data_IF_099648811099
#
_entry.id   IF_099648811099
#
_cell.length_a   1.000
_cell.length_b   1.000
_cell.length_c   1.000
_cell.angle_alpha   90.00
_cell.angle_beta   90.00
_cell.angle_gamma   90.00
#
_symmetry.space_group_name_H-M   'P 1'
#
loop_
_entity.id
_entity.type
_entity.pdbx_description
1 polymer ?
#
# COMPACT_ATOMS: atom_id res chain seq x y z
N UNK A 1 42.10 19.73 -28.40
CA UNK A 1 43.10 18.98 -27.35
C UNK A 1 42.77 17.83 -26.60
N UNK A 2 43.30 16.64 -26.59
CA UNK A 2 42.76 15.83 -26.11
C UNK A 2 43.33 15.31 -25.01
N UNK A 3 42.79 15.03 -24.02
CA UNK A 3 43.70 14.46 -22.42
C UNK A 3 42.89 13.28 -21.78
N UNK A 4 43.64 12.42 -22.21
CA UNK A 4 42.74 10.91 -21.55
C UNK A 4 43.70 11.10 -20.42
N UNK A 5 42.83 10.41 -19.26
CA UNK A 5 43.29 9.79 -17.95
C UNK A 5 43.30 8.32 -17.93
N UNK A 6 43.91 7.54 -18.10
CA UNK A 6 43.82 5.94 -18.06
C UNK A 6 44.19 6.25 -16.40
N UNK A 7 43.17 5.38 -15.77
CA UNK A 7 43.67 4.63 -14.05
C UNK A 7 43.55 3.40 -14.27
N UNK A 8 44.74 2.77 -13.78
CA UNK A 8 45.38 1.49 -13.60
C UNK A 8 44.52 0.47 -12.61
N UNK A 9 44.03 -0.54 -13.33
CA UNK A 9 43.72 -1.33 -12.29
C UNK A 9 44.47 -2.56 -11.29
N UNK A 10 44.73 -2.53 -10.42
CA UNK A 10 45.51 -3.12 -9.99
C UNK A 10 44.69 -4.73 -8.86
N UNK A 11 44.90 -6.22 -9.17
CA UNK A 11 44.44 -7.12 -8.80
C UNK A 11 44.92 -7.35 -7.71
N UNK A 12 44.45 -8.05 -6.80
CA UNK A 12 45.49 -8.80 -5.17
C UNK A 12 44.81 -10.19 -5.85
N UNK A 13 46.24 -10.92 -5.44
CA UNK A 13 46.67 -12.21 -5.47
C UNK A 13 46.34 -13.19 -4.80
N UNK A 14 45.94 -14.56 -4.95
CA UNK A 14 45.43 -15.70 -4.19
C UNK A 14 47.04 -16.15 -3.52
N UNK A 15 46.23 -16.36 -1.99
CA UNK A 15 47.20 -17.32 -1.45
C UNK A 15 46.55 -18.66 -1.18
N UNK A 16 46.83 -19.69 -1.77
CA UNK A 16 46.46 -21.30 -1.32
C UNK A 16 47.16 -21.44 0.09
N UNK A 17 46.80 -22.70 0.42
CA UNK A 17 47.03 -23.36 1.44
C UNK A 17 45.93 -24.17 2.91
N UNK A 18 46.27 -25.20 3.01
CA UNK A 18 46.58 -26.43 2.94
C UNK A 18 45.63 -27.43 3.22
N UNK A 19 45.17 -29.00 3.22
CA UNK A 19 45.00 -29.46 3.89
C UNK A 19 45.24 -30.67 5.29
N UNK A 20 44.07 -30.56 6.15
CA UNK A 20 44.45 -32.31 6.85
C UNK A 20 42.77 -32.84 7.19
N UNK A 21 43.02 -34.13 6.91
CA UNK A 21 42.14 -35.17 6.85
C UNK A 21 41.92 -35.57 8.42
N UNK A 22 40.52 -35.74 8.89
CA UNK A 22 40.45 -36.09 10.07
C UNK A 22 39.45 -37.26 9.81
N UNK A 23 39.35 -38.77 9.87
CA UNK A 23 38.34 -39.57 10.20
C UNK A 23 37.61 -39.47 11.30
N UNK A 24 36.64 -40.13 11.18
CA UNK A 24 35.63 -40.72 12.48
C UNK A 24 34.40 -40.65 12.84
N UNK A 25 33.60 -41.63 12.67
CA UNK A 25 32.44 -42.58 12.58
C UNK A 25 31.21 -41.68 13.00
N UNK A 26 30.26 -42.37 12.46
CA UNK A 26 28.70 -42.44 12.72
C UNK A 26 28.10 -42.74 14.28
N UNK A 27 26.74 -41.61 14.30
CA UNK A 27 25.89 -42.39 15.30
C UNK A 27 24.28 -41.48 14.28
N UNK A 28 23.41 -42.38 14.39
CA UNK A 28 22.05 -41.64 14.06
C UNK A 28 21.45 -41.42 15.22
N UNK A 29 20.92 -39.79 14.96
CA UNK A 29 19.88 -39.22 15.91
C UNK A 29 18.55 -38.51 14.98
N UNK A 30 17.60 -39.17 15.44
CA UNK A 30 16.75 -38.77 14.98
C UNK A 30 16.24 -36.74 15.23
N UNK A 31 16.47 -36.12 14.02
CA UNK A 31 16.64 -34.61 14.34
C UNK A 31 14.78 -34.76 14.18
N UNK A 32 14.16 -34.22 15.43
CA UNK A 32 13.03 -33.29 15.70
C UNK A 32 12.97 -32.12 14.75
N UNK A 33 12.11 -31.80 13.39
CA UNK A 33 12.34 -30.51 12.92
C UNK A 33 11.31 -29.45 13.83
N UNK A 34 11.98 -28.87 15.00
CA UNK A 34 11.68 -26.95 15.44
C UNK A 34 11.34 -26.38 14.12
N UNK A 35 10.06 -25.83 14.42
CA UNK A 35 10.01 -25.16 13.18
C UNK A 35 10.33 -23.82 14.23
N UNK A 36 11.91 -23.21 13.89
CA UNK A 36 12.34 -21.91 14.47
C UNK A 36 11.42 -20.77 14.20
N UNK A 37 10.36 -20.21 14.91
CA UNK A 37 9.41 -19.32 14.23
C UNK A 37 10.73 -17.98 14.23
N UNK A 38 11.04 -17.66 13.27
CA UNK A 38 12.06 -16.44 13.17
C UNK A 38 11.19 -15.45 12.80
N UNK A 39 10.75 -14.18 13.98
CA UNK A 39 9.97 -12.94 13.81
C UNK A 39 10.55 -12.86 12.04
N UNK A 40 10.39 -12.75 11.36
CA UNK A 40 10.68 -11.64 10.09
C UNK A 40 10.70 -10.69 10.15
N UNK A 41 12.08 -9.38 10.59
CA UNK A 41 11.93 -7.89 10.79
C UNK A 41 11.33 -7.27 9.63
N UNK A 42 10.12 -6.14 10.51
CA UNK A 42 9.80 -5.56 9.57
C UNK A 42 10.90 -4.75 8.69
N UNK A 43 10.37 -5.16 7.27
CA UNK A 43 11.39 -4.62 6.29
C UNK A 43 10.42 -2.81 6.31
N UNK A 44 11.17 -2.04 6.37
CA UNK A 44 11.17 -0.52 6.10
C UNK A 44 11.79 -0.62 4.68
N UNK A 45 10.45 -0.44 3.57
CA UNK A 45 11.48 -0.12 2.06
C UNK A 45 11.51 1.55 2.69
N UNK A 46 12.47 1.75 1.53
CA UNK A 46 12.64 3.36 1.26
C UNK A 46 11.72 4.16 0.94
N UNK A 47 11.83 5.46 0.98
CA UNK A 47 10.91 6.32 0.74
C UNK A 47 11.20 6.15 -0.71
N UNK A 48 10.07 5.71 -1.76
CA UNK A 48 10.32 6.05 -2.79
C UNK A 48 9.75 7.13 -3.53
N UNK A 49 10.74 8.05 -3.73
CA UNK A 49 10.93 8.62 -4.75
C UNK A 49 10.16 8.83 -5.62
N UNK A 50 10.39 7.26 -6.77
CA UNK A 50 10.19 7.33 -8.19
C UNK A 50 9.26 6.50 -7.89
N UNK A 51 8.49 6.54 -8.68
CA UNK A 51 6.77 5.95 -8.95
C UNK A 51 7.05 4.24 -9.84
N UNK A 52 8.62 4.24 -10.79
CA UNK A 52 8.53 3.51 -11.53
C UNK A 52 9.44 2.61 -10.92
N UNK A 53 10.05 3.10 -10.11
CA UNK A 53 10.79 1.92 -8.84
C UNK A 53 9.93 1.13 -8.14
N UNK A 54 8.83 1.65 -7.03
CA UNK A 54 8.04 1.14 -6.30
C UNK A 54 7.13 0.17 -7.72
N UNK A 55 6.82 0.23 -8.98
CA UNK A 55 6.21 -0.39 -9.68
C UNK A 55 6.95 -1.74 -10.14
N UNK A 56 8.31 -1.20 -10.45
CA UNK A 56 9.10 -2.54 -11.06
C UNK A 56 9.13 -2.96 -9.90
N UNK A 57 9.39 -2.98 -8.88
CA UNK A 57 8.96 -3.72 -7.40
C UNK A 57 8.24 -5.19 -7.49
N UNK A 58 7.27 -4.67 -8.13
CA UNK A 58 5.59 -5.11 -8.23
C UNK A 58 5.54 -5.52 -6.74
N UNK A 59 5.50 -4.66 -5.64
CA UNK A 59 5.76 -4.69 -4.07
C UNK A 59 4.40 -5.41 -3.67
N UNK A 60 2.94 -4.72 -4.51
CA UNK A 60 1.60 -5.27 -4.23
C UNK A 60 1.64 -6.67 -4.24
N UNK A 61 1.78 -7.01 -5.62
CA UNK A 61 2.05 -8.76 -5.64
C UNK A 61 2.53 -9.60 -5.10
N UNK A 62 3.75 -8.96 -4.81
CA UNK A 62 4.45 -9.65 -3.60
C UNK A 62 3.76 -9.91 -2.38
N UNK A 63 3.24 -9.02 -2.10
CA UNK A 63 2.07 -8.63 -0.82
C UNK A 63 1.15 -9.87 -0.40
N UNK A 64 0.76 -9.77 -1.99
CA UNK A 64 -0.61 -10.86 -2.08
C UNK A 64 -0.22 -12.03 -2.49
N UNK A 65 0.95 -12.39 -2.73
CA UNK A 65 1.33 -13.90 -3.36
C UNK A 65 0.90 -14.79 -2.27
N UNK A 66 -0.13 -15.66 -2.20
CA UNK A 66 0.12 -17.25 -1.55
C UNK A 66 -1.34 -16.21 -0.47
N UNK A 67 -1.96 -15.12 -0.36
CA UNK A 67 -2.81 -14.55 0.32
C UNK A 67 -4.32 -15.15 0.04
N UNK A 68 -5.23 -15.51 0.86
CA UNK A 68 -6.61 -16.03 0.60
C UNK A 68 -7.91 -14.83 1.21
N UNK A 69 -7.45 -14.30 2.17
CA UNK A 69 -7.88 -13.04 2.89
C UNK A 69 -7.37 -11.93 3.18
N UNK A 70 -8.07 -11.16 2.63
CA UNK A 70 -7.29 -9.39 2.95
C UNK A 70 -8.72 -8.46 3.74
N UNK A 71 -7.41 -7.97 4.72
CA UNK A 71 -8.76 -6.62 5.43
C UNK A 71 -7.80 -5.31 4.78
N UNK A 72 -9.36 -4.57 4.71
CA UNK A 72 -8.55 -2.96 4.31
C UNK A 72 -9.08 -1.83 5.29
N UNK A 73 -8.06 -1.21 5.96
CA UNK A 73 -8.27 -0.43 7.42
C UNK A 73 -7.78 0.72 6.71
N UNK A 74 -8.50 1.89 7.14
CA UNK A 74 -7.97 3.34 7.05
C UNK A 74 -8.63 4.07 8.38
N UNK A 75 -8.21 5.49 8.65
CA UNK A 75 -8.30 5.66 9.82
C UNK A 75 -9.74 6.46 9.84
N UNK A 76 -9.28 6.65 11.80
CA UNK A 76 -10.61 6.79 12.25
C UNK A 76 -11.23 8.39 11.35
N UNK A 77 -12.48 8.81 11.97
CA UNK A 77 -13.45 10.16 11.02
C UNK A 77 -12.29 10.06 9.44
N UNK A 78 -12.94 9.02 8.81
CA UNK A 78 -11.96 8.68 7.18
C UNK A 78 -13.04 9.88 6.18
N UNK A 79 -11.82 10.96 5.73
CA UNK A 79 -11.75 12.29 4.75
C UNK A 79 -12.12 11.23 3.37
N UNK A 80 -12.06 11.91 2.26
CA UNK A 80 -12.06 11.76 1.07
C UNK A 80 -10.49 10.81 0.61
N UNK A 81 -9.30 10.81 1.14
CA UNK A 81 -8.71 10.18 0.73
C UNK A 81 -8.80 8.80 1.35
N UNK A 82 -8.72 8.87 2.64
CA UNK A 82 -9.01 7.15 3.31
C UNK A 82 -9.90 6.64 3.08
N UNK A 83 -11.27 6.98 2.42
CA UNK A 83 -12.28 6.48 1.46
C UNK A 83 -11.81 6.39 0.28
N UNK A 84 -11.31 7.32 -0.54
CA UNK A 84 -11.20 6.84 -1.90
C UNK A 84 -9.66 5.73 -1.89
N UNK A 85 -8.46 6.13 -1.46
CA UNK A 85 -7.11 4.91 -1.23
C UNK A 85 -8.20 3.86 -0.61
N UNK A 86 -8.70 3.35 0.54
CA UNK A 86 -9.28 2.30 0.52
C UNK A 86 -10.43 1.21 -0.41
N UNK A 87 -11.21 2.00 -0.95
CA UNK A 87 -12.27 1.73 -1.94
C UNK A 87 -11.49 1.63 -3.16
N UNK A 88 -10.35 2.49 -3.55
CA UNK A 88 -9.80 2.13 -4.81
C UNK A 88 -9.41 0.86 -4.92
N UNK A 89 -8.41 0.37 -3.68
CA UNK A 89 -7.80 -0.81 -3.61
C UNK A 89 -8.66 -1.86 -3.64
N UNK A 90 -9.84 -1.85 -2.37
CA UNK A 90 -11.07 -2.71 -2.41
C UNK A 90 -11.52 -3.02 -4.01
N UNK A 91 -11.65 -2.22 -5.14
CA UNK A 91 -12.68 -2.25 -6.09
C UNK A 91 -11.22 -2.78 -7.07
N UNK A 92 -10.05 -2.52 -6.97
CA UNK A 92 -8.95 -2.95 -7.81
C UNK A 92 -8.56 -5.01 -7.70
N UNK A 93 -8.87 -5.33 -5.99
CA UNK A 93 -8.48 -6.17 -5.72
C UNK A 93 -9.64 -7.68 -6.20
N UNK A 94 -10.79 -6.81 -6.04
CA UNK A 94 -12.05 -7.64 -6.66
C UNK A 94 -12.29 -7.78 -8.03
N UNK A 95 -11.57 -7.27 -9.13
CA UNK A 95 -11.87 -6.88 -10.18
C UNK A 95 -10.55 -7.45 -10.71
N UNK A 96 -9.71 -7.63 -9.83
CA UNK A 96 -8.13 -8.48 -11.00
C UNK A 96 -8.00 -10.16 -9.79
N UNK A 97 -8.09 -9.98 -8.72
CA UNK A 97 -7.71 -11.40 -8.14
C UNK A 97 -8.80 -11.88 -7.84
N UNK A 98 -9.21 -13.04 -8.51
CA UNK A 98 -9.93 -14.08 -8.51
C UNK A 98 -9.72 -15.14 -7.44
N UNK A 99 -11.01 -15.51 -7.02
CA UNK A 99 -10.77 -16.02 -5.06
C UNK A 99 -10.17 -15.28 -4.40
N UNK A 100 -9.88 -14.33 -4.31
CA UNK A 100 -9.17 -13.29 -2.61
C UNK A 100 -10.87 -12.71 -2.04
N UNK A 101 -10.95 -13.20 -1.20
CA UNK A 101 -11.56 -12.55 -0.34
C UNK A 101 -11.43 -11.24 0.44
N UNK A 102 -11.71 -10.31 0.14
CA UNK A 102 -11.22 -8.50 -0.12
C UNK A 102 -12.69 -8.12 1.34
N UNK A 103 -12.25 -7.85 2.36
CA UNK A 103 -12.89 -6.97 3.59
C UNK A 103 -12.31 -5.57 3.76
N UNK A 104 -13.23 -4.31 3.32
CA UNK A 104 -12.51 -2.99 3.85
C UNK A 104 -13.77 -2.81 5.40
N UNK A 105 -13.05 -1.87 6.37
CA UNK A 105 -13.39 -1.99 7.66
C UNK A 105 -12.87 -0.31 7.51
N UNK A 106 -14.25 0.64 7.84
CA UNK A 106 -14.15 2.23 8.01
C UNK A 106 -15.38 2.56 9.13
N UNK A 107 -14.46 3.57 9.68
CA UNK A 107 -15.89 4.23 10.32
C UNK A 107 -16.83 4.91 9.54
N UNK A 108 -17.97 4.63 10.02
CA UNK A 108 -19.22 5.58 9.34
C UNK A 108 -18.62 7.01 8.15
N UNK A 109 -18.77 6.48 7.04
CA UNK A 109 -18.66 7.12 6.37
C UNK A 109 -20.20 8.46 6.14
N UNK A 110 -19.29 9.40 5.21
CA UNK A 110 -20.34 10.73 4.94
C UNK A 110 -21.07 10.09 3.65
N UNK A 111 -22.66 10.23 3.84
CA UNK A 111 -23.30 9.72 2.85
C UNK A 111 -23.01 10.53 1.35
N UNK A 112 -22.18 11.23 1.08
CA UNK A 112 -21.71 12.22 0.23
C UNK A 112 -20.95 11.33 -1.02
N UNK A 113 -20.18 10.67 -0.33
CA UNK A 113 -18.96 9.38 -0.50
C UNK A 113 -20.39 7.84 -1.96
N UNK A 114 -21.42 8.09 -0.93
CA UNK A 114 -22.61 6.98 -1.90
C UNK A 114 -22.02 7.00 -3.11
N UNK A 115 -21.82 7.61 -4.00
CA UNK A 115 -21.66 7.51 -5.45
C UNK A 115 -20.55 6.17 -5.42
N UNK A 116 -19.95 6.14 -4.87
CA UNK A 116 -18.24 5.46 -5.05
C UNK A 116 -18.75 4.06 -5.08
N UNK A 117 -18.03 2.93 -6.10
CA UNK A 117 -18.43 2.06 -5.89
C UNK A 117 -17.74 1.12 -3.90
N UNK A 118 -18.36 0.38 -4.17
CA UNK A 118 -18.10 -0.64 -2.83
C UNK A 118 -18.36 -0.12 -1.15
N UNK A 119 -18.98 1.19 -1.07
CA UNK A 119 -19.41 2.34 -0.41
C UNK A 119 -20.19 1.63 0.71
N UNK A 120 -21.42 0.43 0.29
CA UNK A 120 -22.43 -0.21 0.79
C UNK A 120 -21.50 -1.30 1.26
N UNK A 121 -20.35 -1.56 0.57
CA UNK A 121 -19.57 -3.13 1.33
C UNK A 121 -18.94 -3.29 2.35
N UNK A 122 -18.66 -1.62 3.00
CA UNK A 122 -17.82 -1.46 3.80
C UNK A 122 -18.43 -1.54 5.53
N UNK A 123 -17.46 -2.54 6.12
CA UNK A 123 -17.90 -3.10 7.32
C UNK A 123 -17.79 -1.67 8.43
N UNK A 124 -18.45 -0.94 8.89
CA UNK A 124 -18.32 -0.50 10.15
C UNK A 124 -18.68 -0.76 11.52
N UNK A 125 -18.06 -2.04 12.03
CA UNK A 125 -18.27 -2.72 13.66
C UNK A 125 -17.28 -3.68 13.35
N UNK A 126 -16.36 -3.75 14.21
CA UNK A 126 -15.11 -4.80 14.36
C UNK A 126 -16.01 -6.13 14.87
N UNK A 127 -15.56 -7.27 13.85
CA UNK A 127 -16.36 -8.57 14.18
C UNK A 127 -14.91 -9.26 14.57
N UNK A 128 -14.85 -9.21 16.26
CA UNK A 128 -13.71 -9.93 16.84
C UNK A 128 -13.38 -11.66 16.62
N UNK A 129 -14.45 -11.84 15.95
CA UNK A 129 -14.42 -13.87 15.17
C UNK A 129 -13.61 -13.65 14.27
N UNK A 130 -13.06 -12.95 12.72
CA UNK A 130 -12.37 -12.77 11.84
C UNK A 130 -10.55 -12.84 11.61
N UNK A 131 -10.08 -13.54 11.52
CA UNK A 131 -8.76 -13.28 10.78
C UNK A 131 -8.34 -12.79 9.41
N UNK A 132 -7.26 -12.72 9.16
CA UNK A 132 -7.07 -12.35 7.59
C UNK A 132 -5.23 -12.56 7.63
N UNK A 133 -5.37 -13.02 5.92
CA UNK A 133 -3.89 -13.24 5.92
C UNK A 133 -2.72 -12.23 5.92
N UNK A 134 -3.51 -11.03 5.35
CA UNK A 134 -2.94 -9.96 5.23
C UNK A 134 -3.83 -8.58 5.57
N UNK A 135 -3.33 -7.85 6.25
CA UNK A 135 -3.83 -6.39 6.66
C UNK A 135 -2.88 -5.49 5.92
N UNK A 136 -3.78 -4.82 4.88
CA UNK A 136 -3.25 -3.36 4.31
C UNK A 136 -3.95 -2.36 5.52
N UNK A 137 -3.35 -1.32 5.35
CA UNK A 137 -3.74 -0.16 6.11
C UNK A 137 -3.27 0.86 4.83
N UNK A 138 -4.24 1.81 4.72
CA UNK A 138 -4.26 2.81 3.65
C UNK A 138 -4.48 4.11 4.76
N UNK A 139 -3.70 5.31 4.39
CA UNK A 139 -3.70 6.94 4.77
C UNK A 139 -3.67 6.74 6.45
N UNK A 140 -2.78 5.80 7.00
CA UNK A 140 -2.95 6.19 8.24
C UNK A 140 -1.72 5.84 9.27
N UNK A 141 -1.15 6.60 9.85
CA UNK A 141 0.23 7.20 10.29
C UNK A 141 0.75 6.33 11.17
N UNK A 142 -0.42 5.63 12.07
CA UNK A 142 0.04 5.14 13.38
C UNK A 142 -1.37 4.37 13.69
N UNK A 143 -1.22 3.62 14.94
CA UNK A 143 -2.29 2.16 15.24
C UNK A 143 -2.85 3.09 15.52
N UNK A 144 -3.00 4.14 16.47
CA UNK A 144 -4.32 4.69 17.38
C UNK A 144 -5.36 5.20 16.78
N UNK A 145 -4.87 5.89 15.18
CA UNK A 145 -5.37 6.19 13.51
C UNK A 145 -6.61 5.19 13.38
N UNK A 146 -6.08 3.60 13.74
CA UNK A 146 -7.36 2.40 13.20
C UNK A 146 -8.17 2.56 13.86
N UNK A 147 -8.17 3.18 14.98
CA UNK A 147 -9.36 2.94 16.14
C UNK A 147 -9.98 1.15 16.19
N UNK A 148 -11.44 1.30 16.54
CA UNK A 148 -11.73 0.06 17.02
C UNK A 148 -11.22 -1.04 15.91
N UNK A 149 -10.56 -0.85 14.95
CA UNK A 149 -9.95 -1.98 13.88
C UNK A 149 -8.65 -2.46 13.97
N UNK A 150 -8.04 -1.77 14.86
CA UNK A 150 -6.72 -2.07 15.37
C UNK A 150 -6.22 -3.00 15.43
N UNK A 151 -7.20 -4.02 16.14
CA UNK A 151 -6.66 -5.72 16.48
C UNK A 151 -6.90 -6.59 15.16
N UNK A 152 -7.22 -6.01 14.09
CA UNK A 152 -6.88 -6.97 12.48
C UNK A 152 -5.83 -6.76 11.95
N UNK A 153 -5.32 -5.73 12.46
CA UNK A 153 -3.63 -5.30 11.82
C UNK A 153 -2.77 -6.35 13.16
N UNK A 154 -3.30 -6.09 14.38
CA UNK A 154 -2.44 -6.74 15.24
C UNK A 154 -2.51 -8.39 15.48
N UNK A 155 -3.44 -9.02 14.40
CA UNK A 155 -4.08 -10.59 14.28
C UNK A 155 -3.68 -11.40 13.04
N UNK A 156 -3.71 -9.86 12.20
CA UNK A 156 -3.02 -10.44 10.45
C UNK A 156 -1.56 -11.38 10.86
N UNK A 157 -1.90 -12.22 10.02
CA UNK A 157 -0.25 -13.06 9.71
C UNK A 157 0.66 -12.31 8.77
N UNK A 158 0.03 -11.17 8.38
CA UNK A 158 1.20 -10.01 7.27
C UNK A 158 0.46 -8.87 7.13
N UNK A 159 1.34 -7.72 7.39
CA UNK A 159 0.89 -6.39 7.43
C UNK A 159 1.58 -5.45 6.36
N UNK A 160 0.66 -4.64 5.68
CA UNK A 160 1.04 -3.63 4.69
C UNK A 160 0.71 -2.64 5.12
N UNK A 161 1.54 -0.94 5.04
CA UNK A 161 1.07 -0.27 4.61
C UNK A 161 1.31 1.03 3.52
N UNK A 162 0.51 1.70 2.84
CA UNK A 162 0.16 2.33 2.10
C UNK A 162 -0.04 3.87 2.73
N UNK A 163 0.90 5.03 2.42
CA UNK A 163 0.35 6.17 3.10
C UNK A 163 1.38 7.46 2.22
N UNK A 164 0.98 8.47 3.08
CA UNK A 164 2.13 9.89 2.26
C UNK A 164 2.31 10.69 3.68
N UNK A 165 1.69 9.76 5.02
CA UNK A 165 2.24 11.03 6.20
C UNK A 165 3.75 10.92 6.35
N UNK A 166 4.24 12.36 6.65
CA UNK A 166 5.61 12.21 7.18
C UNK A 166 6.12 11.77 8.39
N UNK A 167 4.72 12.18 9.35
CA UNK A 167 4.80 11.38 10.59
C UNK A 167 4.85 10.08 10.78
N UNK A 168 4.41 9.44 9.88
CA UNK A 168 4.36 7.36 9.79
C UNK A 168 5.97 6.92 9.64
N UNK A 169 5.77 6.36 10.82
CA UNK A 169 7.18 5.55 11.27
C UNK A 169 7.38 4.13 10.93
N UNK A 170 6.54 3.93 9.94
CA UNK A 170 6.54 2.09 9.85
C UNK A 170 5.62 1.63 11.05
N UNK A 171 4.31 1.67 10.38
CA UNK A 171 3.37 1.06 10.87
C UNK A 171 2.87 -0.30 10.60
N UNK A 172 3.44 -0.79 9.74
CA UNK A 172 3.35 -2.58 9.41
C UNK A 172 4.12 -3.24 9.18
N UNK A 173 4.31 -4.58 9.03
CA UNK A 173 5.94 -5.28 8.52
C UNK A 173 6.22 -4.51 7.34
N UNK A 174 5.38 -4.35 6.06
CA UNK A 174 5.95 -3.70 4.66
C UNK A 174 5.57 -2.08 4.42
N UNK A 175 5.97 -1.20 4.26
CA UNK A 175 5.11 0.24 4.34
C UNK A 175 6.15 0.87 2.77
N UNK A 176 4.80 1.04 2.08
CA UNK A 176 5.48 2.28 1.40
C UNK A 176 4.52 3.69 1.32
N UNK A 177 5.67 4.62 2.25
CA UNK A 177 5.37 5.59 2.95
C UNK A 177 6.05 6.94 1.45
N UNK A 178 5.30 7.56 0.86
CA UNK A 178 6.02 8.97 0.34
C UNK A 178 5.40 10.26 0.68
N UNK A 179 5.96 10.25 1.18
CA UNK A 179 5.55 11.85 2.11
C UNK A 179 5.96 12.98 1.09
N UNK A 180 6.60 12.91 0.18
CA UNK A 180 6.35 14.11 -1.13
C UNK A 180 4.90 14.10 -2.34
N UNK A 181 4.18 12.81 -2.01
CA UNK A 181 3.22 12.36 -2.74
C UNK A 181 1.70 13.22 -2.27
N UNK A 182 0.92 13.83 -3.08
CA UNK A 182 -0.52 14.67 -2.74
C UNK A 182 -1.34 13.81 -1.90
N UNK A 183 -1.24 12.49 -1.34
CA UNK A 183 -2.39 11.46 -1.18
C UNK A 183 -2.00 10.19 -0.84
N UNK A 184 -2.67 9.24 -0.25
CA UNK A 184 -2.55 8.23 -0.02
C UNK A 184 -3.15 7.24 -1.43
N UNK A 185 -3.98 7.83 -2.06
CA UNK A 185 -4.75 7.71 -3.35
C UNK A 185 -3.33 7.46 -4.37
N UNK A 186 -2.96 9.01 -4.19
CA UNK A 186 -1.47 8.44 -5.21
C UNK A 186 -0.89 7.72 -5.12
N UNK A 187 -0.65 7.49 -3.88
CA UNK A 187 1.18 6.23 -3.44
C UNK A 187 -0.18 5.10 -4.30
N UNK A 188 -0.78 5.00 -3.64
CA UNK A 188 -1.86 3.56 -4.31
C UNK A 188 -1.59 3.67 -5.55
N UNK A 189 -1.94 4.58 -6.24
CA UNK A 189 -1.79 4.27 -7.90
C UNK A 189 -0.60 3.92 -8.38
N UNK A 190 0.47 4.25 -7.58
CA UNK A 190 1.84 3.89 -8.36
C UNK A 190 2.38 2.81 -8.18
N UNK A 191 1.29 2.26 -7.33
CA UNK A 191 1.02 0.42 -6.76
C UNK A 191 0.56 -0.13 -7.84
N UNK A 192 -0.33 0.26 -8.62
CA UNK A 192 -1.61 -0.67 -9.47
C UNK A 192 -0.76 -0.69 -11.12
N UNK A 193 -1.27 -1.61 -11.40
CA UNK A 193 -1.26 -2.48 -12.86
C UNK A 193 -2.12 -0.98 -13.37
N UNK A 194 -1.79 0.36 -14.24
CA UNK A 194 -2.51 1.22 -15.00
C UNK A 194 -3.97 0.47 -15.51
N UNK A 195 -3.11 -0.75 -16.50
CA UNK A 195 -3.49 -1.07 -17.89
C UNK A 195 -5.11 -1.71 -16.83
N UNK A 196 -5.24 -2.18 -15.45
CA UNK A 196 -6.05 -2.90 -15.12
C UNK A 196 -6.70 -1.74 -14.26
N UNK A 197 -6.59 -0.40 -14.22
CA UNK A 197 -7.59 0.26 -13.65
C UNK A 197 -8.90 1.05 -14.15
N UNK A 198 -10.04 0.42 -13.45
CA UNK A 198 -11.07 0.33 -14.26
C UNK A 198 -11.27 1.91 -13.53
N UNK A 199 -12.68 2.27 -14.23
CA UNK A 199 -13.44 3.90 -13.64
C UNK A 199 -13.81 3.61 -12.22
N UNK A 200 -14.53 2.57 -11.58
CA UNK A 200 -14.75 2.12 -10.49
C UNK A 200 -13.25 2.69 -9.58
N UNK A 201 -12.46 2.02 -10.12
CA UNK A 201 -11.24 2.19 -9.18
C UNK A 201 -11.09 3.69 -9.52
N UNK A 202 -11.08 4.25 -10.68
CA UNK A 202 -10.51 5.31 -11.28
C UNK A 202 -11.23 6.72 -10.17
N UNK A 203 -12.29 6.78 -10.14
CA UNK A 203 -13.36 7.50 -9.43
C UNK A 203 -13.36 7.08 -7.86
N UNK A 204 -12.60 6.49 -7.64
CA UNK A 204 -12.15 6.28 -6.19
C UNK A 204 -10.73 6.99 -5.38
N UNK A 205 -10.18 6.75 -6.40
CA UNK A 205 -8.31 7.57 -6.29
C UNK A 205 -8.85 8.82 -6.60
N UNK A 206 -8.98 9.24 -7.82
CA UNK A 206 -9.62 10.82 -8.26
C UNK A 206 -10.80 11.43 -6.86
N UNK A 207 -11.39 10.99 -6.07
CA UNK A 207 -11.83 11.14 -4.71
C UNK A 207 -10.75 11.83 -4.14
N UNK A 208 -10.14 10.54 -3.73
CA UNK A 208 -8.72 11.11 -2.90
C UNK A 208 -7.73 12.04 -2.95
N UNK A 209 -7.31 11.83 -4.17
CA UNK A 209 -6.50 13.18 -4.60
C UNK A 209 -7.44 14.37 -4.35
N UNK A 210 -8.67 14.43 -4.95
CA UNK A 210 -9.10 16.25 -5.13
C UNK A 210 -9.37 16.43 -3.75
N UNK A 211 -9.84 15.54 -2.65
CA UNK A 211 -9.86 16.01 -1.72
C UNK A 211 -8.43 16.51 -0.43
N UNK A 212 -7.35 15.85 -0.70
CA UNK A 212 -6.04 15.93 -0.14
C UNK A 212 -5.60 17.50 -0.52
N UNK A 213 -5.75 17.89 -1.99
CA UNK A 213 -5.17 18.68 -2.57
C UNK A 213 -6.02 19.94 -2.45
N UNK A 214 -7.13 19.83 -2.19
CA UNK A 214 -7.77 20.89 -1.70
C UNK A 214 -8.25 21.51 -3.38
N UNK A 215 -8.76 20.28 -3.78
CA UNK A 215 -9.48 20.11 -5.53
C UNK A 215 -8.22 20.86 -6.23
N UNK A 216 -7.18 20.34 -6.17
CA UNK A 216 -5.50 20.91 -6.94
C UNK A 216 -5.02 22.14 -6.69
N UNK A 217 -5.72 22.86 -5.42
CA UNK A 217 -5.32 24.23 -4.89
C UNK A 217 -4.25 24.27 -3.95
N UNK A 218 -3.76 23.33 -3.02
CA UNK A 218 -3.13 22.84 -2.43
C UNK A 218 -1.86 22.92 -3.13
N UNK A 219 -0.56 23.15 -2.06
CA UNK A 219 1.00 23.13 -2.37
C UNK A 219 1.34 21.90 -2.49
N UNK A 220 0.67 20.92 -2.01
CA UNK A 220 1.05 19.76 -2.37
C UNK A 220 0.50 18.76 -3.45
N UNK A 221 0.04 19.50 -4.77
CA UNK A 221 -0.53 19.83 -5.65
C UNK A 221 1.16 19.78 -6.84
N UNK A 222 1.47 18.62 -7.05
CA UNK A 222 2.53 18.61 -8.21
C UNK A 222 2.32 18.66 -9.82
N UNK A 223 3.20 18.30 -10.63
CA UNK A 223 2.99 17.78 -11.93
C UNK A 223 2.42 16.56 -11.58
N UNK A 224 3.26 15.88 -11.35
CA UNK A 224 2.88 14.01 -11.22
C UNK A 224 1.53 13.89 -10.55
N UNK A 225 0.60 14.81 -9.36
CA UNK A 225 -0.61 15.14 -9.26
C UNK A 225 -1.60 15.25 -10.24
N UNK A 226 -1.28 15.89 -11.22
CA UNK A 226 -1.90 16.46 -12.26
C UNK A 226 -1.90 15.06 -13.56
N UNK A 227 -1.11 14.60 -13.33
CA UNK A 227 -0.88 13.99 -14.24
C UNK A 227 -1.57 12.51 -14.40
N UNK A 228 -1.52 12.23 -13.26
CA UNK A 228 -2.20 11.19 -12.70
C UNK A 228 -3.89 11.90 -12.83
N UNK A 229 -4.31 12.57 -12.46
CA UNK A 229 -5.48 12.90 -12.48
C UNK A 229 -5.90 13.18 -13.83
N UNK A 230 -4.92 13.63 -14.63
CA UNK A 230 -5.49 13.76 -16.19
C UNK A 230 -5.67 12.01 -16.81
N UNK A 231 -4.99 11.30 -16.34
CA UNK A 231 -4.84 9.62 -16.59
C UNK A 231 -6.33 9.25 -16.34
N UNK A 232 -6.79 9.35 -14.65
CA UNK A 232 -7.82 8.85 -14.09
C UNK A 232 -9.41 9.62 -15.04
N UNK A 233 -8.96 11.00 -15.24
CA UNK A 233 -9.97 11.73 -16.15
C UNK A 233 -10.55 10.84 -17.26
N UNK A 234 -9.38 9.95 -18.00
CA UNK A 234 -9.32 9.38 -19.33
C UNK A 234 -10.21 7.73 -19.20
N UNK A 235 -10.77 7.08 -18.13
CA UNK A 235 -10.81 6.07 -17.56
C UNK A 235 -13.01 7.09 -17.69
N UNK A 236 -12.90 7.68 -17.94
CA UNK A 236 -14.54 8.39 -18.38
C UNK A 236 -14.90 8.65 -17.13
N UNK A 237 -14.13 9.08 -15.78
CA UNK A 237 -15.01 9.72 -14.50
C UNK A 237 -16.12 11.11 -14.48
N UNK A 238 -16.87 11.00 -14.56
CA UNK A 238 -17.76 12.63 -14.07
C UNK A 238 -17.04 13.15 -13.07
N UNK A 239 -15.93 13.62 -13.03
CA UNK A 239 -15.20 14.36 -12.11
C UNK A 239 -15.73 15.36 -11.46
N UNK A 240 -16.24 16.54 -12.88
CA UNK A 240 -17.01 17.40 -11.98
C UNK A 240 -18.47 17.11 -11.21
N UNK A 241 -18.94 16.09 -11.02
CA UNK A 241 -20.07 15.44 -10.41
C UNK A 241 -19.53 15.29 -9.50
N UNK A 242 -17.97 14.43 -8.91
CA UNK A 242 -17.24 13.71 -7.72
C UNK A 242 -16.72 15.27 -7.18
N UNK A 243 -16.47 16.22 -7.57
CA UNK A 243 -15.97 17.58 -6.97
C UNK A 243 -17.09 18.11 -6.38
N UNK A 244 -18.15 18.08 -7.47
CA UNK A 244 -19.62 18.58 -6.52
C UNK A 244 -19.97 18.27 -5.41
N UNK A 245 -20.39 16.89 -5.35
CA UNK A 245 -20.87 16.07 -4.58
C UNK A 245 -20.26 15.75 -2.96
N UNK A 246 -19.01 15.77 -3.50
CA UNK A 246 -18.07 15.29 -2.51
C UNK A 246 -17.45 16.11 -1.85
N UNK A 247 -16.81 17.30 -2.25
CA UNK A 247 -15.71 18.22 -1.88
C UNK A 247 -16.81 19.39 -1.66
N UNK A 248 -17.60 19.98 -2.26
CA UNK A 248 -17.90 21.07 -2.25
C UNK A 248 -19.88 21.25 -1.27
N UNK A 249 -20.39 19.69 -1.94
CA UNK A 249 -21.51 19.36 -1.15
C UNK A 249 -22.04 20.03 0.45
N UNK A 250 -22.26 20.65 0.27
CA UNK A 250 -22.69 21.13 2.06
C UNK A 250 -23.90 20.11 2.84
N UNK A 251 -23.36 19.50 3.23
CA UNK A 251 -24.05 18.64 4.30
C UNK A 251 -25.08 19.50 5.05
N UNK A 252 -26.12 19.96 5.65
CA UNK A 252 -26.91 20.64 5.90
C UNK A 252 -27.57 19.48 6.86
N UNK A 253 -26.76 19.22 8.28
CA UNK A 253 -27.27 18.89 9.20
C UNK A 253 -28.46 19.60 9.94
#
# INVERSE_FOLDING_TARGET
MIGAVRRSIREPERSEQKTHRGCGNEAAAEDHMEESGQTRAARILPDFSDYEEAKALGILDEMLEGKKSIVILGHVNPDGDCIGSCLGLYNYLKENYEGLEVSVYLEKMGVKFSYLSGYNDVHTEYDGTKTFDLCITSDASDVPRLGAFAPYRETAKDTFCIDHHITNKGLCRVNVIESGASSASEVLFGLLDQDKISKAVAECLYTGIAHDTGVFKYSNTSRKTMDIAGFLMEKGIDFPKIIDESFFAKTYG
#
